data_IF_184887619801
#
_entry.id   IF_184887619801
#
_cell.length_a   1.000
_cell.length_b   1.000
_cell.length_c   1.000
_cell.angle_alpha   90.00
_cell.angle_beta   90.00
_cell.angle_gamma   90.00
#
_symmetry.space_group_name_H-M   'P 1'
#
loop_
_entity.id
_entity.type
_entity.pdbx_description
1 polymer ?
#
# COMPACT_ATOMS: atom_id res chain seq x y z
N UNK A 1 12.35 -1.75 15.71
CA UNK A 1 12.28 -1.24 13.86
C UNK A 1 11.96 -2.43 12.98
N UNK A 2 11.15 -2.48 12.51
CA UNK A 2 11.07 -3.35 11.31
C UNK A 2 12.18 -2.95 10.54
N UNK A 3 12.77 -4.35 9.54
CA UNK A 3 13.89 -4.15 8.44
C UNK A 3 13.30 -4.02 7.02
N UNK A 4 12.65 -2.66 6.46
CA UNK A 4 11.71 -2.80 5.63
C UNK A 4 12.56 -2.79 4.01
N UNK A 5 12.65 -3.66 3.36
CA UNK A 5 12.88 -3.49 1.85
C UNK A 5 11.68 -2.54 0.77
N UNK A 6 11.95 -2.58 0.03
CA UNK A 6 11.38 -1.72 -1.07
C UNK A 6 11.17 -1.94 -2.43
N UNK A 7 10.53 -2.73 -3.24
CA UNK A 7 10.80 -2.45 -4.42
C UNK A 7 10.61 -1.17 -5.33
N UNK A 8 11.86 -1.55 -6.46
CA UNK A 8 11.29 -0.37 -7.11
C UNK A 8 11.99 -0.58 -8.76
N UNK A 9 10.99 0.22 -9.25
CA UNK A 9 11.05 0.04 -10.94
C UNK A 9 11.89 0.72 -11.78
N UNK A 10 12.49 1.66 -10.99
CA UNK A 10 13.61 2.61 -11.80
C UNK A 10 12.72 4.16 -12.10
N UNK A 11 11.37 4.11 -11.66
CA UNK A 11 10.89 5.40 -12.13
C UNK A 11 11.07 6.48 -10.98
N UNK A 12 10.64 7.59 -11.53
CA UNK A 12 11.43 9.13 -10.58
C UNK A 12 10.56 8.85 -9.43
N UNK A 13 9.27 9.01 -9.74
CA UNK A 13 8.45 9.26 -8.50
C UNK A 13 8.93 8.13 -7.42
N UNK A 14 9.37 6.88 -7.83
CA UNK A 14 9.74 6.19 -6.49
C UNK A 14 11.33 6.41 -6.18
N UNK A 15 12.05 7.08 -7.21
CA UNK A 15 13.14 7.56 -6.66
C UNK A 15 13.39 9.07 -5.89
N UNK A 16 12.46 9.64 -5.77
CA UNK A 16 11.95 11.01 -5.21
C UNK A 16 11.72 10.32 -3.91
N UNK A 17 10.61 9.20 -3.88
CA UNK A 17 9.93 9.49 -2.36
C UNK A 17 10.90 8.40 -1.48
N UNK A 18 11.41 7.51 -2.30
CA UNK A 18 11.83 6.43 -1.89
C UNK A 18 13.52 6.76 -1.14
N UNK A 19 13.94 8.17 -1.76
CA UNK A 19 15.41 8.41 -1.31
C UNK A 19 15.43 9.80 -0.42
N UNK A 20 14.03 10.30 -0.29
CA UNK A 20 13.94 11.49 0.66
C UNK A 20 14.34 11.02 1.90
N UNK A 21 14.81 12.00 2.46
CA UNK A 21 15.68 11.61 4.14
C UNK A 21 14.74 11.30 4.91
N UNK A 22 13.26 12.13 4.91
CA UNK A 22 12.90 11.61 6.34
C UNK A 22 11.64 9.78 6.13
N UNK A 23 11.99 9.64 4.63
CA UNK A 23 11.38 8.27 4.13
C UNK A 23 12.53 6.99 4.47
N UNK A 24 13.83 7.23 3.81
CA UNK A 24 14.91 6.95 3.90
C UNK A 24 15.64 5.97 5.02
N UNK A 25 15.10 7.01 6.02
CA UNK A 25 15.62 6.40 7.13
C UNK A 25 15.27 5.09 7.93
N UNK A 26 13.52 4.72 7.35
CA UNK A 26 12.93 3.56 7.81
C UNK A 26 13.50 2.29 6.35
N UNK A 27 13.58 2.95 5.41
CA UNK A 27 14.06 1.91 4.30
C UNK A 27 15.61 1.63 4.59
N UNK A 28 15.46 -0.17 4.48
CA UNK A 28 16.93 -0.95 4.99
C UNK A 28 17.34 -1.01 3.15
N UNK A 29 16.82 -1.19 2.55
CA UNK A 29 16.94 -1.66 1.29
C UNK A 29 16.25 -0.86 -0.40
N UNK A 30 16.33 -0.62 -1.16
CA UNK A 30 15.80 -0.58 -2.29
C UNK A 30 16.00 -1.67 -3.36
N UNK A 31 15.32 -2.79 -3.60
CA UNK A 31 15.40 -4.01 -4.29
C UNK A 31 14.53 -3.31 -6.07
N UNK A 32 15.96 -3.25 -6.64
CA UNK A 32 15.23 -3.34 -9.01
C UNK A 32 14.70 -3.92 -8.72
N UNK A 33 13.22 -4.09 -9.28
CA UNK A 33 12.58 -5.27 -9.67
C UNK A 33 12.66 -6.49 -10.92
N UNK A 34 13.66 -6.03 -11.64
CA UNK A 34 14.41 -6.87 -12.39
C UNK A 34 15.13 -7.60 -11.17
N UNK A 35 15.98 -7.43 -10.35
CA UNK A 35 16.83 -8.11 -9.59
C UNK A 35 16.00 -9.15 -8.28
N UNK A 36 14.41 -8.73 -8.47
CA UNK A 36 13.87 -8.89 -7.12
C UNK A 36 14.22 -11.12 -7.02
N UNK A 37 13.79 -11.45 -8.44
CA UNK A 37 14.37 -13.02 -8.23
C UNK A 37 15.29 -13.45 -7.55
N UNK A 38 16.46 -13.04 -7.46
CA UNK A 38 17.63 -13.18 -7.02
C UNK A 38 17.70 -12.36 -5.37
N UNK A 39 17.41 -11.68 -5.50
CA UNK A 39 17.20 -11.13 -3.87
C UNK A 39 16.88 -12.08 -2.79
N UNK A 40 17.69 -11.99 -1.45
CA UNK A 40 17.57 -12.75 -0.64
C UNK A 40 16.45 -11.68 0.24
N UNK A 41 15.03 -12.29 0.41
CA UNK A 41 14.32 -11.61 1.25
C UNK A 41 14.63 -11.75 2.70
N UNK A 42 14.71 -13.01 3.17
CA UNK A 42 14.62 -13.55 4.74
C UNK A 42 15.60 -12.42 5.73
N UNK A 43 16.47 -11.66 4.95
CA UNK A 43 16.80 -10.43 6.34
C UNK A 43 16.07 -9.64 6.52
N UNK A 44 14.42 -9.06 5.69
CA UNK A 44 13.87 -8.19 5.86
C UNK A 44 12.44 -8.72 6.50
N UNK A 45 11.90 -7.69 7.45
CA UNK A 45 10.57 -8.16 8.02
C UNK A 45 9.12 -7.89 7.23
N UNK A 46 9.48 -6.60 6.09
CA UNK A 46 8.59 -5.67 5.27
C UNK A 46 8.95 -5.66 3.98
N UNK A 47 7.92 -6.33 2.93
CA UNK A 47 8.47 -6.16 1.50
C UNK A 47 7.39 -4.94 1.18
N UNK A 48 7.59 -3.69 0.92
CA UNK A 48 7.39 -2.61 0.42
C UNK A 48 6.71 -2.44 -1.28
N UNK A 49 5.74 -2.79 -1.54
CA UNK A 49 5.44 -3.27 -3.11
C UNK A 49 4.63 -2.10 -3.77
N UNK A 50 5.30 -0.70 -4.35
CA UNK A 50 4.60 0.14 -4.54
C UNK A 50 3.67 0.20 -5.59
N UNK A 51 2.89 1.70 -5.86
CA UNK A 51 2.01 1.08 -7.23
C UNK A 51 2.91 1.61 -8.11
N UNK A 52 2.98 1.53 -9.40
CA UNK A 52 2.95 2.28 -10.88
C UNK A 52 4.37 0.79 -11.15
N UNK A 53 4.38 0.03 -10.74
CA UNK A 53 5.24 -1.24 -10.85
C UNK A 53 5.34 -1.77 -12.28
N UNK A 54 6.07 -2.30 -12.83
CA UNK A 54 5.52 -3.10 -14.36
C UNK A 54 4.89 -4.44 -14.29
N UNK A 55 4.42 -4.38 -14.23
CA UNK A 55 3.45 -5.46 -14.23
C UNK A 55 3.57 -6.84 -14.45
N UNK A 56 3.75 -6.84 -15.96
CA UNK A 56 4.53 -8.37 -16.55
C UNK A 56 5.93 -8.61 -15.41
N UNK A 57 6.74 -7.75 -15.11
CA UNK A 57 7.89 -8.37 -14.34
C UNK A 57 7.48 -8.51 -12.43
N UNK A 58 6.28 -8.14 -12.45
CA UNK A 58 5.92 -8.02 -10.77
C UNK A 58 5.10 -9.37 -11.16
N UNK A 59 4.71 -10.06 -11.99
CA UNK A 59 3.97 -11.19 -12.08
C UNK A 59 4.74 -12.66 -11.89
N UNK A 60 5.60 -12.18 -13.41
CA UNK A 60 7.41 -12.71 -12.73
C UNK A 60 7.59 -13.27 -11.09
N UNK A 61 7.56 -12.54 -10.30
CA UNK A 61 7.98 -12.74 -8.98
C UNK A 61 6.59 -12.61 -8.45
N UNK A 62 5.79 -13.05 -8.23
CA UNK A 62 4.62 -13.22 -7.90
C UNK A 62 4.43 -14.78 -6.96
N UNK A 63 5.52 -15.60 -7.32
CA UNK A 63 5.36 -16.85 -6.11
C UNK A 63 6.75 -16.44 -4.96
N UNK A 64 7.70 -15.92 -5.52
CA UNK A 64 8.38 -15.41 -4.46
C UNK A 64 8.11 -14.32 -3.19
N UNK A 65 7.26 -13.13 -3.75
CA UNK A 65 6.58 -12.50 -2.79
C UNK A 65 5.73 -13.22 -2.08
N UNK A 66 4.54 -13.75 -2.58
CA UNK A 66 3.69 -14.91 -1.95
C UNK A 66 4.78 -15.79 -0.98
N UNK A 67 5.54 -16.38 -1.07
CA UNK A 67 6.51 -17.27 -0.41
C UNK A 67 6.77 -16.22 0.68
N UNK A 68 7.72 -15.33 0.54
CA UNK A 68 8.01 -14.39 1.78
C UNK A 68 6.89 -13.97 2.79
N UNK A 69 5.83 -13.99 2.40
CA UNK A 69 4.51 -13.74 3.68
C UNK A 69 4.24 -14.96 3.48
N UNK A 70 4.31 -16.29 3.02
CA UNK A 70 3.91 -17.61 3.23
C UNK A 70 5.05 -17.97 4.77
N UNK A 71 5.97 -16.84 4.46
CA UNK A 71 7.21 -17.01 5.98
C UNK A 71 6.83 -16.11 6.85
N UNK A 72 5.81 -15.25 7.20
CA UNK A 72 5.91 -14.92 8.06
C UNK A 72 5.81 -13.32 8.12
N UNK A 73 6.67 -13.08 6.57
CA UNK A 73 6.84 -11.48 6.48
C UNK A 73 5.73 -10.94 6.25
N UNK A 74 5.76 -9.38 6.34
CA UNK A 74 4.48 -8.75 5.86
C UNK A 74 4.73 -7.61 4.71
N UNK A 75 3.98 -7.94 3.90
CA UNK A 75 3.69 -7.35 2.48
C UNK A 75 2.86 -6.26 1.98
N UNK A 76 2.98 -4.81 1.89
CA UNK A 76 2.46 -3.68 1.78
C UNK A 76 2.33 -4.08 -0.09
N UNK A 77 1.28 -3.83 -0.38
CA UNK A 77 0.64 -3.67 -1.63
C UNK A 77 0.23 -2.25 -1.96
N UNK A 78 0.46 -1.37 -2.87
CA UNK A 78 -0.46 -0.15 -3.11
C UNK A 78 -0.63 0.18 -4.61
N UNK A 79 -1.50 0.95 -5.12
CA UNK A 79 -2.24 1.06 -5.80
C UNK A 79 -3.54 0.34 -6.44
N UNK A 80 -3.92 0.05 -8.22
CA UNK A 80 -4.13 -0.39 -9.01
C UNK A 80 -2.80 -1.39 -9.37
N UNK A 81 -3.34 -3.13 -8.77
CA UNK A 81 -2.46 -3.74 -9.11
C UNK A 81 -2.64 -5.03 -9.57
N UNK A 82 -1.68 -5.57 -10.33
CA UNK A 82 -2.24 -6.79 -11.25
C UNK A 82 -2.75 -7.89 -9.82
N UNK A 83 -4.18 -7.95 -9.98
CA UNK A 83 -4.60 -9.01 -8.64
C UNK A 83 -4.22 -10.60 -8.43
N UNK A 84 -4.17 -10.80 -10.01
CA UNK A 84 -2.99 -12.29 -9.73
C UNK A 84 -1.94 -12.68 -8.49
N UNK A 85 -1.24 -11.41 -8.35
CA UNK A 85 0.03 -11.71 -7.81
C UNK A 85 -0.63 -11.26 -6.20
N UNK A 86 -1.78 -10.91 -5.54
CA UNK A 86 -2.20 -10.51 -4.61
C UNK A 86 -3.28 -12.06 -4.20
N UNK A 87 -3.07 -11.83 -2.47
CA UNK A 87 -4.16 -13.52 -2.25
C UNK A 87 -4.97 -13.18 -2.12
N UNK A 88 -5.88 -14.24 -2.95
CA UNK A 88 -7.77 -13.88 -2.98
C UNK A 88 -8.55 -13.09 -2.73
N UNK A 89 -8.05 -12.34 -3.57
CA UNK A 89 -9.13 -10.72 -3.57
C UNK A 89 -9.59 -10.85 -4.95
N UNK A 90 -10.83 -9.88 -5.27
CA UNK A 90 -10.99 -9.38 -5.97
C UNK A 90 -11.11 -8.11 -6.58
N UNK A 91 -10.64 -7.82 -7.73
CA UNK A 91 -10.72 -6.12 -8.20
C UNK A 91 -11.85 -5.45 -8.43
N UNK A 92 -12.18 -4.52 -8.44
CA UNK A 92 -13.42 -3.86 -9.26
C UNK A 92 -12.82 -2.81 -9.56
N UNK A 93 -12.86 -2.55 -11.28
CA UNK A 93 -12.85 -0.65 -11.48
C UNK A 93 -14.19 -0.04 -11.02
N UNK A 94 -13.21 1.48 -10.70
CA UNK A 94 -14.23 2.21 -10.76
C UNK A 94 -14.11 3.68 -11.48
N UNK A 95 -15.41 4.55 -11.93
CA UNK A 95 -15.25 5.56 -12.06
C UNK A 95 -14.37 6.71 -11.65
N UNK A 96 -13.39 7.72 -11.38
CA UNK A 96 -12.70 8.29 -10.54
C UNK A 96 -13.31 9.61 -10.93
N UNK A 97 -13.25 9.57 -9.46
CA UNK A 97 -14.03 11.43 -9.28
C UNK A 97 -12.55 11.88 -8.88
N UNK A 98 -12.37 12.57 -10.03
CA UNK A 98 -10.81 13.52 -9.67
C UNK A 98 -11.15 15.01 -8.89
N UNK A 99 -12.51 15.63 -8.70
CA UNK A 99 -12.29 17.16 -8.30
C UNK A 99 -13.57 16.86 -7.28
N UNK A 100 -13.59 15.86 -6.59
CA UNK A 100 -14.60 16.14 -5.60
C UNK A 100 -14.43 16.99 -4.72
N UNK A 101 -13.02 17.74 -4.35
CA UNK A 101 -12.68 18.72 -3.56
C UNK A 101 -12.53 19.84 -4.34
N UNK A 102 -12.93 20.18 -5.54
CA UNK A 102 -13.31 21.28 -5.95
C UNK A 102 -15.20 21.93 -5.57
N UNK A 103 -15.80 20.90 -5.02
CA UNK A 103 -16.83 21.03 -5.04
C UNK A 103 -17.36 21.21 -3.67
N UNK A 104 -18.10 21.85 -3.09
CA UNK A 104 -18.35 22.62 -1.29
C UNK A 104 -19.14 21.66 -1.27
N UNK A 105 -18.62 20.64 0.06
CA UNK A 105 -19.63 19.69 0.43
C UNK A 105 -19.50 18.68 -0.35
N UNK A 106 -18.87 18.41 -1.47
CA UNK A 106 -18.79 16.99 -2.00
C UNK A 106 -18.51 15.84 -1.15
N UNK A 107 -19.48 14.57 -1.33
CA UNK A 107 -18.83 13.37 -0.62
C UNK A 107 -17.55 12.87 -1.32
N UNK A 108 -16.40 12.55 -0.67
CA UNK A 108 -15.53 11.75 -1.46
C UNK A 108 -15.84 10.31 -1.46
N UNK A 109 -16.91 9.68 -0.94
CA UNK A 109 -17.15 8.28 -1.09
C UNK A 109 -16.78 7.66 -0.09
N UNK A 110 -15.45 7.90 0.41
CA UNK A 110 -14.73 7.19 1.38
C UNK A 110 -14.96 7.06 2.54
N UNK A 111 -14.76 6.32 3.52
CA UNK A 111 -15.14 5.85 5.05
C UNK A 111 -14.01 5.15 5.68
N UNK A 112 -13.93 5.34 6.66
CA UNK A 112 -13.50 4.87 7.81
C UNK A 112 -13.87 4.07 8.62
N UNK A 113 -13.70 2.96 8.40
CA UNK A 113 -14.66 1.15 8.80
C UNK A 113 -13.62 1.06 10.14
N UNK A 114 -12.74 0.60 10.21
CA UNK A 114 -11.76 0.76 11.91
C UNK A 114 -11.03 2.20 12.08
N UNK A 115 -11.38 2.33 12.90
CA UNK A 115 -10.68 3.41 12.97
C UNK A 115 -10.18 3.29 15.01
N UNK A 116 -10.17 1.94 15.42
CA UNK A 116 -9.69 1.47 16.42
C UNK A 116 -8.32 0.54 16.05
N UNK A 117 -8.28 0.37 14.65
CA UNK A 117 -6.61 -0.23 14.57
C UNK A 117 -5.86 1.01 14.67
N UNK A 118 -4.05 0.51 14.93
CA UNK A 118 -3.28 1.07 15.24
C UNK A 118 -3.09 2.16 14.49
N UNK A 119 -2.94 1.55 13.03
CA UNK A 119 -2.82 2.49 12.09
C UNK A 119 -3.73 4.17 12.06
N UNK A 120 -4.77 4.27 12.50
CA UNK A 120 -5.90 5.31 12.36
C UNK A 120 -5.92 5.64 13.84
N UNK A 121 -5.34 4.96 14.66
CA UNK A 121 -5.78 5.58 16.35
C UNK A 121 -4.65 6.52 16.71
N UNK A 122 -3.75 5.96 16.03
CA UNK A 122 -2.11 6.83 16.44
C UNK A 122 -1.17 7.31 15.30
N UNK A 123 -1.53 7.02 14.06
CA UNK A 123 -0.56 7.82 13.19
C UNK A 123 -1.53 8.54 11.76
N UNK A 124 -2.68 8.15 11.91
CA UNK A 124 -3.11 8.91 10.68
C UNK A 124 -4.66 9.02 10.83
N UNK A 125 -4.71 9.98 9.98
CA UNK A 125 -6.46 10.12 10.03
C UNK A 125 -6.85 9.63 9.06
N UNK A 126 -8.46 9.46 8.73
CA UNK A 126 -9.37 9.76 7.44
C UNK A 126 -8.65 10.60 6.55
N UNK A 127 -8.57 11.73 6.64
CA UNK A 127 -8.14 12.83 5.47
C UNK A 127 -7.02 12.75 5.08
N UNK A 128 -6.00 12.09 5.71
CA UNK A 128 -5.07 11.62 5.11
C UNK A 128 -5.00 10.76 4.68
N UNK A 129 -5.55 9.70 3.99
CA UNK A 129 -5.58 8.92 3.31
C UNK A 129 -7.09 8.94 2.39
N UNK A 130 -7.16 10.31 2.36
CA UNK A 130 -7.95 10.47 1.07
C UNK A 130 -7.82 11.45 0.07
N UNK A 131 -7.75 10.51 -1.07
CA UNK A 131 -7.98 11.22 -2.44
C UNK A 131 -8.45 10.42 -3.06
N UNK A 132 -8.78 10.46 -4.41
CA UNK A 132 -9.45 10.03 -5.79
C UNK A 132 -8.68 8.28 -5.40
N UNK A 133 -9.29 7.00 -5.66
CA UNK A 133 -9.22 5.96 -6.00
C UNK A 133 -9.20 5.20 -7.65
N UNK A 134 -9.01 4.36 -8.52
CA UNK A 134 -9.13 3.80 -9.29
C UNK A 134 -10.13 2.82 -9.67
N UNK A 135 -10.49 1.87 -7.93
CA UNK A 135 -11.30 1.15 -8.29
C UNK A 135 -11.26 0.54 -6.81
N UNK A 136 -11.60 -0.99 -6.25
CA UNK A 136 -11.96 -1.31 -5.16
C UNK A 136 -11.49 -2.69 -4.77
N UNK A 137 -10.89 -2.97 -4.07
CA UNK A 137 -11.40 -4.77 -3.56
C UNK A 137 -12.22 -5.42 -2.73
N UNK A 138 -12.44 -6.36 -3.17
CA UNK A 138 -13.10 -7.42 -2.39
C UNK A 138 -12.41 -8.71 -1.57
N UNK A 139 -12.16 -8.18 -0.40
CA UNK A 139 -10.97 -9.35 0.18
C UNK A 139 -11.83 -10.50 0.54
N UNK A 140 -10.92 -11.59 0.93
CA UNK A 140 -11.27 -12.62 1.66
C UNK A 140 -12.49 -12.39 3.16
N UNK A 141 -13.41 -13.33 3.17
CA UNK A 141 -13.77 -13.07 4.67
C UNK A 141 -12.68 -13.68 5.74
N UNK A 142 -13.29 -12.34 6.62
CA UNK A 142 -12.43 -12.30 7.98
C UNK A 142 -10.56 -11.30 7.82
N UNK A 143 -10.80 -10.71 6.47
CA UNK A 143 -9.71 -9.35 6.59
C UNK A 143 -10.32 -8.38 7.19
N UNK A 144 -9.20 -7.33 7.95
CA UNK A 144 -9.46 -6.38 8.90
C UNK A 144 -9.81 -5.27 7.28
N UNK A 145 -11.05 -4.74 7.37
CA UNK A 145 -11.25 -3.30 6.12
C UNK A 145 -10.97 -1.95 7.45
N UNK A 146 -9.84 -1.41 6.69
CA UNK A 146 -9.79 0.22 7.66
C UNK A 146 -10.39 1.02 6.89
N UNK A 147 -10.13 0.99 5.63
CA UNK A 147 -10.85 2.29 4.65
C UNK A 147 -11.83 1.41 3.41
N UNK A 148 -13.03 1.56 3.56
CA UNK A 148 -14.23 1.33 2.18
C UNK A 148 -15.00 2.52 1.62
N UNK A 149 -15.54 2.26 0.58
CA UNK A 149 -16.33 3.40 0.06
C UNK A 149 -17.23 3.17 0.38
N UNK A 150 -18.79 3.74 0.30
CA UNK A 150 -20.11 3.90 0.77
C UNK A 150 -20.91 2.61 0.61
N UNK A 151 -20.20 1.73 -0.75
CA UNK A 151 -21.43 0.29 -0.92
C UNK A 151 -19.92 -0.47 -0.43
N UNK A 152 -18.96 -0.52 0.39
CA UNK A 152 -18.48 -1.56 1.26
C UNK A 152 -17.13 -2.05 0.75
N UNK A 153 -17.07 -1.75 -0.26
CA UNK A 153 -15.49 -1.68 -1.31
C UNK A 153 -14.49 -1.35 -0.77
N UNK A 154 -13.45 -2.09 -0.62
CA UNK A 154 -12.36 -1.51 0.42
C UNK A 154 -10.87 -1.11 0.03
N UNK A 155 -10.62 0.19 0.17
CA UNK A 155 -9.44 0.82 -0.10
C UNK A 155 -8.48 0.68 0.38
N UNK A 156 -8.40 0.00 1.51
CA UNK A 156 -7.46 -0.19 2.66
C UNK A 156 -7.58 -1.25 3.72
N UNK A 157 -7.07 -2.55 3.55
CA UNK A 157 -7.48 -3.71 4.57
C UNK A 157 -6.06 -4.34 4.93
N UNK A 158 -6.27 -5.04 5.72
CA UNK A 158 -5.40 -6.22 6.29
C UNK A 158 -5.70 -7.41 6.13
N UNK A 159 -4.79 -8.50 5.43
CA UNK A 159 -4.82 -9.88 5.27
C UNK A 159 -4.38 -10.51 6.09
N UNK A 160 -4.54 -11.06 7.01
CA UNK A 160 -4.00 -12.40 7.92
C UNK A 160 -4.22 -13.67 7.92
N UNK A 161 -5.53 -13.84 7.09
CA UNK A 161 -6.00 -15.19 6.80
C UNK A 161 -5.61 -15.75 5.66
N UNK A 162 -5.04 -15.29 4.49
CA UNK A 162 -4.27 -15.95 3.45
C UNK A 162 -3.09 -16.05 3.79
N UNK A 163 -2.25 -15.99 4.32
CA UNK A 163 -1.09 -16.67 4.27
C UNK A 163 -0.62 -16.69 6.36
N UNK A 164 0.39 -16.82 6.16
CA UNK A 164 1.13 -16.81 7.72
C UNK A 164 1.73 -15.89 8.08
N UNK A 165 2.05 -14.78 6.87
CA UNK A 165 2.20 -13.55 7.28
C UNK A 165 0.95 -12.47 6.96
N UNK A 166 1.58 -11.29 7.11
CA UNK A 166 0.33 -10.05 7.03
C UNK A 166 0.52 -9.32 5.14
N UNK A 167 -0.67 -9.38 4.83
CA UNK A 167 -0.76 -8.25 3.35
C UNK A 167 -1.36 -6.95 4.00
N UNK A 168 -0.55 -5.75 3.87
CA UNK A 168 -1.25 -4.62 3.97
C UNK A 168 -1.61 -4.04 2.52
N UNK A 169 -3.17 -4.17 1.64
CA UNK A 169 -3.59 -4.03 0.36
C UNK A 169 -3.86 -2.60 0.45
N UNK A 170 -4.05 -1.53 -0.59
CA UNK A 170 -4.28 -0.48 -0.50
C UNK A 170 -4.76 -0.43 -2.28
N UNK A 171 -6.01 0.80 -2.32
CA UNK A 171 -5.75 0.79 -4.04
C UNK A 171 -4.79 2.49 -3.89
N UNK A 172 -4.85 3.16 -2.80
CA UNK A 172 -4.24 3.99 -2.88
C UNK A 172 -2.70 4.29 -3.53
N UNK A 173 -2.24 4.94 -4.06
CA UNK A 173 -0.56 4.93 -4.61
C UNK A 173 0.00 6.37 -3.90
N UNK A 174 0.20 6.21 -2.95
CA UNK A 174 0.99 7.84 -1.90
C UNK A 174 2.48 8.00 -2.26
N UNK A 175 2.92 7.04 -2.64
CA UNK A 175 4.20 6.86 -3.38
C UNK A 175 4.52 7.82 -4.78
N UNK A 176 3.51 7.06 -5.85
CA UNK A 176 3.40 8.34 -7.20
C UNK A 176 3.40 9.85 -6.91
N UNK A 177 2.04 9.92 -6.30
CA UNK A 177 1.90 11.03 -6.32
C UNK A 177 2.78 12.40 -5.01
N UNK A 178 3.20 11.60 -4.21
CA UNK A 178 4.32 12.02 -3.68
C UNK A 178 5.60 12.74 -4.51
N UNK A 179 6.00 11.73 -5.07
CA UNK A 179 7.17 11.56 -6.04
C UNK A 179 6.76 12.55 -7.42
N UNK A 180 5.87 12.49 -7.33
CA UNK A 180 5.38 13.63 -8.43
C UNK A 180 4.89 14.88 -8.02
N UNK A 181 5.34 15.59 -6.60
CA UNK A 181 5.28 16.86 -6.30
C UNK A 181 3.53 17.11 -6.43
N UNK A 182 2.29 16.01 -6.51
CA UNK A 182 1.01 16.27 -6.63
C UNK A 182 0.24 15.31 -5.45
N UNK A 183 -0.61 16.45 -4.82
CA UNK A 183 -1.44 16.23 -4.09
C UNK A 183 -0.66 16.11 -2.42
N UNK A 184 -0.89 16.65 -1.52
CA UNK A 184 -0.11 16.92 -0.31
C UNK A 184 -1.01 15.76 1.19
N UNK A 185 -1.72 15.61 0.72
CA UNK A 185 -2.77 14.51 1.08
C UNK A 185 -1.45 13.32 1.45
N UNK A 186 -0.86 12.84 0.17
CA UNK A 186 -0.11 11.56 -0.10
C UNK A 186 0.93 11.69 0.99
N UNK A 187 1.67 13.22 1.33
CA UNK A 187 2.62 13.21 2.04
C UNK A 187 2.69 12.92 3.60
N UNK A 188 1.25 13.13 4.41
CA UNK A 188 0.70 12.97 5.41
C UNK A 188 0.51 11.72 6.10
N UNK A 189 0.26 11.24 4.71
CA UNK A 189 -0.11 9.81 4.31
C UNK A 189 1.08 8.57 4.86
N UNK A 190 2.39 9.13 3.99
CA UNK A 190 3.18 8.66 4.19
C UNK A 190 4.28 9.07 5.52
N UNK A 191 4.24 9.88 6.38
CA UNK A 191 4.21 10.73 6.97
C UNK A 191 4.01 9.87 8.73
N UNK A 192 2.65 9.07 8.78
CA UNK A 192 2.37 8.09 9.14
C UNK A 192 2.49 6.84 8.90
N UNK A 193 2.50 6.53 7.65
CA UNK A 193 2.23 4.96 7.58
C UNK A 193 3.65 4.72 7.60
N UNK A 194 4.51 5.22 7.44
CA UNK A 194 6.43 4.53 7.37
C UNK A 194 7.11 4.34 8.98
N UNK A 195 6.32 4.94 9.43
CA UNK A 195 6.68 4.98 11.40
C UNK A 195 5.60 4.10 12.10
N UNK A 196 4.20 3.74 11.63
CA UNK A 196 3.53 2.59 11.81
C UNK A 196 4.31 1.92 11.11
N UNK A 197 4.97 1.53 10.14
CA UNK A 197 4.63 0.20 9.47
C UNK A 197 6.16 -0.21 10.12
N UNK A 198 7.00 0.81 10.87
CA UNK A 198 8.20 0.67 11.31
C UNK A 198 8.15 0.02 12.74
N UNK A 199 7.37 0.11 13.52
CA UNK A 199 7.09 0.41 14.91
C UNK A 199 5.61 0.46 15.39
N UNK A 200 4.70 0.25 14.72
CA UNK A 200 3.29 -0.20 14.87
C UNK A 200 3.07 -1.15 14.78
N UNK A 201 1.24 -1.35 15.89
CA UNK A 201 0.65 -3.47 15.71
C UNK A 201 0.09 -3.39 14.44
N UNK A 202 0.78 -4.38 13.80
CA UNK A 202 -0.11 -4.62 11.90
C UNK A 202 -0.83 -5.79 12.41
#
# INVERSE_FOLDING_TARGET
>A
MRKIAVVYSGNSSHKITFNTPKYKKYIQELIYLPELATTDLSQFDVLYVPSQLNERMLLKNADKIRAFAENGGIVCAFGPQPWEWLPNQKWEDRETNFWWWLEKGADSGIRLTNGEHDLFKNYLTLADATWHQHGVYWPPAGCDILISTTDGGAVLYIDQVSTKGTWVITTLDPDYHFGSYFMPATERFLDGFFPWLAEGEI
#
